data_IF_116594817775
#
_entry.id   IF_116594817775
#
_cell.length_a   1.000
_cell.length_b   1.000
_cell.length_c   1.000
_cell.angle_alpha   90.00
_cell.angle_beta   90.00
_cell.angle_gamma   90.00
#
_symmetry.space_group_name_H-M   'P 1'
#
loop_
_entity.id
_entity.type
_entity.pdbx_description
1 polymer ?
#
# COMPACT_ATOMS: atom_id res chain seq x y z
N UNK A 1 -10.47 6.37 17.95
CA UNK A 1 -9.92 6.72 16.86
C UNK A 1 -8.68 6.64 16.92
N UNK A 2 -8.02 5.31 16.03
CA UNK A 2 -6.45 5.19 15.96
C UNK A 2 -5.72 6.65 15.21
N UNK A 3 -4.47 7.15 15.69
CA UNK A 3 -4.24 8.39 15.11
C UNK A 3 -3.42 8.41 14.35
N UNK A 4 -2.76 9.26 12.94
CA UNK A 4 -2.47 9.32 11.90
C UNK A 4 -1.35 8.80 11.65
N UNK A 5 -0.14 8.29 11.96
CA UNK A 5 0.81 7.50 12.51
C UNK A 5 0.94 6.48 12.13
N UNK A 6 0.30 5.46 11.57
CA UNK A 6 0.59 3.57 11.56
C UNK A 6 0.07 3.35 10.20
N UNK A 7 1.23 3.58 9.21
CA UNK A 7 1.69 3.23 7.90
C UNK A 7 2.90 2.94 7.99
N UNK A 8 3.06 1.15 8.58
CA UNK A 8 3.92 0.36 8.98
C UNK A 8 5.27 0.59 7.67
N UNK A 9 6.48 1.15 7.83
CA UNK A 9 7.37 1.33 7.22
C UNK A 9 7.99 0.13 5.97
N UNK A 10 7.33 -0.67 6.28
CA UNK A 10 7.49 -2.26 5.34
C UNK A 10 6.61 -2.20 3.76
N UNK A 11 5.78 -0.97 4.08
CA UNK A 11 4.53 -0.58 2.82
C UNK A 11 4.97 0.63 2.89
N UNK A 12 5.97 1.49 3.11
CA UNK A 12 6.40 2.82 2.43
C UNK A 12 7.58 1.97 1.81
N UNK A 13 8.00 1.13 1.34
CA UNK A 13 8.98 0.84 0.42
C UNK A 13 8.94 0.43 -0.69
N UNK A 14 7.50 -0.10 -0.91
CA UNK A 14 7.06 -0.54 -2.47
C UNK A 14 5.66 -0.90 -2.08
N UNK A 15 5.19 -1.54 -3.89
CA UNK A 15 4.06 -2.30 -3.56
C UNK A 15 3.79 -3.13 -2.60
N UNK A 16 2.61 -3.76 -2.28
CA UNK A 16 2.17 -4.98 -1.01
C UNK A 16 1.02 -5.28 -1.32
N UNK A 17 0.87 -6.74 -0.61
CA UNK A 17 -0.60 -7.41 -1.47
C UNK A 17 -0.92 -7.01 0.11
N UNK A 18 -2.63 -7.23 -0.13
CA UNK A 18 -3.93 -7.04 0.69
C UNK A 18 -3.52 -8.15 1.90
N UNK A 19 -2.78 -8.98 1.34
CA UNK A 19 -2.65 -10.04 2.49
C UNK A 19 -1.73 -9.49 3.53
N UNK A 20 -0.65 -9.11 2.85
CA UNK A 20 0.60 -8.59 3.90
C UNK A 20 0.28 -7.14 4.41
N UNK A 21 -0.57 -6.40 4.19
CA UNK A 21 -1.09 -5.19 4.65
C UNK A 21 -1.94 -5.87 5.53
N UNK A 22 -2.52 -6.90 5.98
CA UNK A 22 -3.66 -7.72 7.07
C UNK A 22 -2.80 -7.89 7.93
N UNK A 23 -2.16 -8.94 7.77
CA UNK A 23 -1.20 -9.17 8.12
C UNK A 23 -0.54 -8.11 9.28
N UNK A 24 -0.02 -6.84 8.84
CA UNK A 24 0.00 -6.01 9.62
C UNK A 24 -1.22 -4.75 10.31
N UNK A 25 -2.20 -5.71 10.32
CA UNK A 25 -3.29 -4.82 10.98
C UNK A 25 -4.10 -3.82 10.25
N UNK A 26 -4.03 -3.71 8.83
CA UNK A 26 -4.14 -2.86 8.02
C UNK A 26 -6.02 -3.63 7.39
N UNK A 27 -6.47 -3.19 7.52
CA UNK A 27 -8.00 -3.18 6.96
C UNK A 27 -8.39 -2.34 5.87
N UNK A 28 -9.32 -3.41 4.66
CA UNK A 28 -9.40 -3.00 3.83
C UNK A 28 -9.51 -1.67 3.39
N UNK A 29 -10.32 -1.11 4.52
CA UNK A 29 -10.98 0.21 4.63
C UNK A 29 -10.19 0.92 4.39
N UNK A 30 -9.16 0.92 5.59
CA UNK A 30 -7.93 1.83 5.62
C UNK A 30 -7.06 1.72 4.24
N UNK A 31 -7.26 0.89 3.37
CA UNK A 31 -6.53 0.85 2.30
C UNK A 31 -7.20 1.50 0.80
N UNK A 32 -8.47 1.57 1.03
CA UNK A 32 -9.21 2.53 0.33
C UNK A 32 -8.95 4.17 0.56
N UNK A 33 -8.88 4.53 1.86
CA UNK A 33 -7.92 5.99 2.41
C UNK A 33 -7.32 6.73 0.65
N UNK A 34 -7.05 8.00 0.52
CA UNK A 34 -6.31 8.98 0.16
C UNK A 34 -5.08 8.76 -0.28
N UNK A 35 -4.27 7.95 0.74
CA UNK A 35 -2.78 7.48 1.07
C UNK A 35 -2.24 6.20 0.47
N UNK A 36 -3.80 4.96 -0.50
CA UNK A 36 -3.33 4.30 -0.96
C UNK A 36 -3.85 4.52 -2.21
N UNK A 37 -3.37 3.49 -3.48
CA UNK A 37 -3.46 3.73 -4.85
C UNK A 37 -3.81 1.79 -4.60
N UNK A 38 -4.77 1.41 -5.58
CA UNK A 38 -4.36 0.10 -6.01
C UNK A 38 -4.01 -0.26 -7.17
N UNK A 39 -3.07 -1.04 -7.82
CA UNK A 39 -2.50 -0.97 -9.23
C UNK A 39 -2.92 -2.48 -9.90
N UNK A 40 -3.01 -3.33 -8.66
CA UNK A 40 -3.73 -5.04 -9.35
C UNK A 40 -4.34 -5.46 -8.32
N UNK A 41 -4.93 -6.22 -9.11
CA UNK A 41 -6.09 -7.31 -7.99
C UNK A 41 -5.20 -7.75 -6.85
N UNK A 42 -5.47 -6.72 -5.73
CA UNK A 42 -5.09 -7.20 -4.74
C UNK A 42 -3.87 -6.46 -4.17
N UNK A 43 -2.99 -5.52 -5.04
CA UNK A 43 -2.01 -5.23 -4.91
C UNK A 43 -2.07 -3.81 -4.84
N UNK A 44 -1.25 -2.82 -3.72
CA UNK A 44 -1.60 -1.51 -3.19
C UNK A 44 -0.42 -1.24 -3.10
N UNK A 45 0.25 0.09 -3.08
CA UNK A 45 0.83 1.24 -3.21
C UNK A 45 0.64 2.69 -2.74
N UNK A 46 1.77 2.97 -1.75
CA UNK A 46 1.45 4.36 -1.56
C UNK A 46 1.34 5.71 -2.76
N UNK A 47 0.49 6.56 -2.47
CA UNK A 47 0.26 7.37 -3.36
C UNK A 47 1.41 8.36 -3.60
N UNK A 48 2.32 8.29 -2.16
CA UNK A 48 3.49 9.52 -2.63
C UNK A 48 4.72 8.82 -3.02
N UNK A 49 4.57 7.45 -3.85
CA UNK A 49 5.41 6.67 -4.82
C UNK A 49 5.04 7.28 -6.53
N UNK A 50 5.81 7.96 -7.08
CA UNK A 50 5.79 8.58 -8.45
C UNK A 50 5.09 7.16 -9.21
N UNK A 51 4.02 7.48 -9.90
CA UNK A 51 3.64 6.40 -10.97
C UNK A 51 4.54 5.47 -12.10
N UNK A 52 5.53 6.31 -12.22
CA UNK A 52 6.69 6.44 -12.99
C UNK A 52 7.80 5.04 -12.18
N UNK A 53 7.69 4.93 -11.22
CA UNK A 53 8.71 3.91 -10.22
C UNK A 53 7.68 2.93 -9.81
N UNK A 54 5.86 2.75 -9.75
CA UNK A 54 4.83 2.19 -9.92
C UNK A 54 4.80 1.17 -10.49
N UNK A 55 5.20 0.64 -12.15
CA UNK A 55 5.23 0.16 -13.17
C UNK A 55 6.92 -0.90 -12.63
N UNK A 56 8.04 -0.17 -12.34
CA UNK A 56 9.23 -0.45 -11.88
C UNK A 56 8.84 -1.98 -10.79
N UNK A 57 8.50 -1.35 -10.30
CA UNK A 57 8.34 -1.98 -9.00
C UNK A 57 7.15 -3.37 -8.96
N UNK A 58 6.29 -2.91 -9.29
CA UNK A 58 5.02 -3.94 -9.93
C UNK A 58 5.65 -4.77 -10.50
N UNK A 59 6.57 -4.63 -11.51
CA UNK A 59 7.58 -6.27 -12.20
C UNK A 59 7.56 -7.47 -11.45
N UNK A 60 7.97 -7.35 -10.37
CA UNK A 60 8.34 -8.08 -9.25
C UNK A 60 7.40 -8.79 -8.85
N UNK A 61 6.22 -8.37 -9.11
CA UNK A 61 4.73 -9.22 -7.93
C UNK A 61 4.01 -9.90 -9.09
#
# INVERSE_FOLDING_TARGET
MPALTDIPPELRTGPFTLERARSLGLTRDMLRGKRFRRILKGVYILTEIPHSEVWLLARHF
#
